data_IF_216291923605
#
_entry.id   IF_216291923605
#
_cell.length_a   1.000
_cell.length_b   1.000
_cell.length_c   1.000
_cell.angle_alpha   90.00
_cell.angle_beta   90.00
_cell.angle_gamma   90.00
#
_symmetry.space_group_name_H-M   'P 1'
#
loop_
_entity.id
_entity.type
_entity.pdbx_description
1 polymer ?
#
# COMPACT_ATOMS: atom_id res chain seq x y z
N UNK A 1 -49.44 -2.86 34.41
CA UNK A 1 -50.10 -4.13 35.11
C UNK A 1 -50.78 -4.68 33.84
N UNK A 2 -51.01 -5.91 33.84
CA UNK A 2 -50.51 -6.99 35.33
C UNK A 2 -49.38 -8.10 34.26
N UNK A 3 -48.78 -8.60 35.44
CA UNK A 3 -48.33 -10.13 36.01
C UNK A 3 -47.49 -11.37 35.20
N UNK A 4 -45.91 -11.42 36.02
CA UNK A 4 -45.66 -12.23 36.43
C UNK A 4 -46.24 -13.25 36.29
N UNK A 5 -45.37 -14.83 35.73
CA UNK A 5 -45.69 -16.01 36.51
C UNK A 5 -43.90 -16.75 36.43
N UNK A 6 -43.68 -17.18 37.44
CA UNK A 6 -42.77 -17.96 37.27
C UNK A 6 -42.31 -19.17 37.41
N UNK A 7 -41.74 -20.09 37.14
CA UNK A 7 -41.82 -21.87 37.18
C UNK A 7 -40.05 -22.15 37.37
N UNK A 8 -40.77 -22.64 38.83
CA UNK A 8 -39.09 -23.20 39.46
C UNK A 8 -39.34 -24.79 38.97
N UNK A 9 -38.55 -25.41 38.54
CA UNK A 9 -37.91 -26.80 38.75
C UNK A 9 -36.29 -26.93 39.24
N UNK A 10 -36.71 -27.84 40.62
CA UNK A 10 -36.35 -28.70 41.93
C UNK A 10 -34.80 -29.41 40.84
N UNK A 11 -33.75 -29.43 42.33
CA UNK A 11 -32.99 -30.24 42.29
C UNK A 11 -32.96 -31.81 42.11
N UNK A 12 -31.79 -32.66 41.86
CA UNK A 12 -31.62 -34.08 42.06
C UNK A 12 -30.08 -34.61 42.63
N UNK A 13 -29.66 -34.70 43.62
CA UNK A 13 -28.59 -34.54 44.28
C UNK A 13 -28.35 -36.38 44.42
N UNK A 14 -27.26 -36.79 43.63
CA UNK A 14 -27.32 -38.50 44.43
C UNK A 14 -25.45 -37.93 44.31
N UNK A 15 -25.01 -38.54 46.07
CA UNK A 15 -24.55 -38.81 46.55
C UNK A 15 -24.29 -40.17 46.69
N UNK A 16 -22.80 -40.46 46.56
CA UNK A 16 -21.67 -41.53 46.61
C UNK A 16 -20.61 -41.76 47.18
N UNK A 17 -20.93 -42.08 48.67
CA UNK A 17 -19.57 -41.60 49.51
C UNK A 17 -19.30 -43.52 49.25
N UNK A 18 -17.52 -43.37 49.15
CA UNK A 18 -16.90 -44.61 49.28
C UNK A 18 -15.66 -44.79 49.60
N UNK A 19 -15.40 -44.35 50.46
CA UNK A 19 -13.84 -44.98 51.26
C UNK A 19 -12.75 -45.13 51.33
N UNK A 20 -12.02 -44.32 52.09
CA UNK A 20 -10.33 -44.51 52.53
C UNK A 20 -9.82 -45.55 51.66
N UNK A 21 -8.45 -45.97 50.81
CA UNK A 21 -7.27 -46.44 51.83
C UNK A 21 -6.00 -45.32 51.22
N UNK A 22 -5.15 -45.05 52.52
CA UNK A 22 -4.12 -44.49 52.71
C UNK A 22 -2.85 -45.45 52.58
N UNK A 23 -1.97 -44.83 51.56
CA UNK A 23 -0.58 -45.29 52.12
C UNK A 23 0.48 -45.14 51.22
N UNK A 24 1.49 -43.77 50.96
CA UNK A 24 2.53 -44.00 50.28
C UNK A 24 2.80 -42.46 49.51
N UNK A 25 2.91 -41.99 50.12
CA UNK A 25 4.11 -41.00 50.16
C UNK A 25 5.47 -41.49 50.20
N UNK A 26 5.63 -40.50 48.91
CA UNK A 26 6.92 -40.64 47.91
C UNK A 26 7.00 -39.45 47.21
N UNK A 27 7.88 -38.22 47.93
CA UNK A 27 8.19 -37.30 47.30
C UNK A 27 8.71 -37.34 45.59
N UNK A 28 7.50 -36.93 44.57
CA UNK A 28 8.01 -36.29 43.24
C UNK A 28 7.79 -34.43 43.10
N UNK A 29 9.26 -33.89 44.18
CA UNK A 29 9.28 -32.81 44.03
C UNK A 29 10.22 -32.19 42.84
N UNK A 30 9.81 -31.25 42.60
CA UNK A 30 10.87 -29.97 42.50
C UNK A 30 11.43 -30.16 41.13
N UNK A 31 10.43 -30.87 40.14
CA UNK A 31 11.06 -30.58 38.75
C UNK A 31 10.33 -30.39 37.40
N UNK A 32 9.07 -29.59 37.91
CA UNK A 32 8.03 -29.14 36.87
C UNK A 32 8.46 -27.44 36.99
N UNK A 33 9.37 -26.45 37.81
CA UNK A 33 9.09 -25.25 37.75
C UNK A 33 10.03 -24.52 36.95
N UNK A 34 11.04 -25.32 35.65
CA UNK A 34 12.01 -24.50 35.35
C UNK A 34 11.58 -25.18 34.03
N UNK A 35 10.46 -24.91 33.12
CA UNK A 35 10.42 -24.84 32.02
C UNK A 35 9.52 -23.81 30.92
N UNK A 36 9.58 -22.18 31.73
CA UNK A 36 9.59 -21.27 31.30
C UNK A 36 10.61 -21.56 29.58
N UNK A 37 10.05 -22.40 28.77
CA UNK A 37 10.13 -22.19 27.23
C UNK A 37 10.43 -20.66 27.18
N UNK A 38 12.06 -20.40 26.89
CA UNK A 38 12.30 -19.20 26.65
C UNK A 38 12.25 -19.71 24.73
N UNK A 39 10.94 -18.69 24.75
CA UNK A 39 10.50 -19.07 23.46
C UNK A 39 11.25 -17.69 22.75
N UNK A 40 12.02 -18.38 21.19
CA UNK A 40 13.15 -17.56 20.61
C UNK A 40 12.65 -16.39 20.31
N UNK A 41 13.30 -15.53 20.37
CA UNK A 41 12.89 -14.02 19.90
C UNK A 41 14.17 -14.05 18.24
N UNK A 42 14.48 -15.12 17.83
CA UNK A 42 14.81 -14.86 16.39
C UNK A 42 13.46 -15.13 15.44
N UNK A 43 13.72 -13.97 14.74
CA UNK A 43 12.48 -14.05 13.63
C UNK A 43 12.03 -12.51 13.11
N UNK A 44 11.28 -11.87 12.24
CA UNK A 44 11.19 -10.69 11.93
C UNK A 44 10.22 -9.93 13.16
N UNK A 45 10.19 -8.76 13.50
CA UNK A 45 9.78 -8.17 14.50
C UNK A 45 8.94 -6.82 14.07
N UNK A 46 7.45 -6.69 13.88
CA UNK A 46 6.92 -5.31 13.89
C UNK A 46 7.14 -4.31 15.01
N UNK A 47 8.40 -3.11 15.45
CA UNK A 47 8.51 -2.44 16.10
C UNK A 47 6.70 -1.35 15.74
N UNK A 48 6.19 -0.78 17.27
CA UNK A 48 5.38 0.30 17.05
C UNK A 48 6.00 0.93 18.08
N UNK A 49 6.70 2.19 17.57
CA UNK A 49 7.09 3.41 18.37
C UNK A 49 6.38 4.24 18.57
N UNK A 50 6.37 5.01 19.89
CA UNK A 50 5.20 5.83 20.44
C UNK A 50 6.45 7.13 20.15
N UNK A 51 6.70 8.23 19.29
CA UNK A 51 7.40 9.35 18.67
C UNK A 51 6.46 10.42 19.28
N UNK A 52 6.11 10.76 20.47
CA UNK A 52 5.94 12.08 20.93
C UNK A 52 3.86 11.83 20.33
N UNK A 53 3.41 10.91 21.01
CA UNK A 53 2.14 10.45 20.74
C UNK A 53 1.80 10.28 19.41
N UNK A 54 2.78 10.13 18.18
CA UNK A 54 2.11 9.52 17.22
C UNK A 54 3.01 8.17 16.69
N UNK A 55 2.10 6.79 16.42
CA UNK A 55 3.10 5.64 16.18
C UNK A 55 3.86 5.66 14.84
N UNK A 56 5.33 5.19 14.88
CA UNK A 56 5.90 5.01 14.08
C UNK A 56 6.21 3.41 13.71
N UNK A 57 6.40 2.89 12.63
CA UNK A 57 6.67 1.49 12.71
C UNK A 57 7.78 0.98 11.84
N UNK A 58 8.50 0.32 12.45
CA UNK A 58 9.93 -0.01 12.03
C UNK A 58 9.84 -1.95 11.96
N UNK A 59 10.45 -2.29 10.91
CA UNK A 59 11.07 -3.41 11.23
C UNK A 59 12.13 -4.14 12.05
N UNK A 60 12.32 -4.95 12.43
CA UNK A 60 13.42 -5.36 13.22
C UNK A 60 13.34 -6.82 12.87
N UNK A 61 15.14 -7.55 12.31
CA UNK A 61 15.11 -8.81 12.31
C UNK A 61 16.29 -9.30 13.71
N UNK A 62 15.51 -10.43 14.24
CA UNK A 62 16.38 -10.46 15.10
C UNK A 62 17.02 -12.23 15.31
N UNK A 63 18.68 -12.31 15.14
CA UNK A 63 18.81 -13.61 15.34
C UNK A 63 19.46 -14.00 16.55
N UNK A 64 19.24 -15.14 17.57
CA UNK A 64 19.42 -15.54 18.88
C UNK A 64 20.69 -16.23 18.24
N UNK A 65 21.78 -16.37 19.02
CA UNK A 65 22.95 -17.51 19.35
C UNK A 65 23.45 -17.34 20.40
N UNK A 66 23.27 -18.31 21.43
CA UNK A 66 24.14 -18.60 22.73
C UNK A 66 23.72 -16.72 23.18
N UNK A 67 23.05 -16.28 23.80
CA UNK A 67 22.62 -15.11 24.42
C UNK A 67 23.36 -13.69 23.60
N UNK A 68 23.72 -13.99 22.40
CA UNK A 68 24.17 -12.80 21.52
C UNK A 68 22.85 -12.33 20.43
N UNK A 69 22.50 -11.39 20.50
CA UNK A 69 21.22 -11.10 19.24
C UNK A 69 22.18 -9.97 18.26
N UNK A 70 21.93 -10.55 16.95
CA UNK A 70 22.68 -10.24 15.70
C UNK A 70 20.81 -9.82 14.56
N UNK A 71 21.14 -8.78 13.36
CA UNK A 71 20.26 -9.11 12.38
C UNK A 71 20.46 -7.10 12.28
N UNK A 72 19.90 -6.80 12.48
CA UNK A 72 18.81 -5.48 11.69
C UNK A 72 17.71 -4.56 12.27
N UNK A 73 17.96 -3.44 12.60
CA UNK A 73 16.94 -2.39 13.12
C UNK A 73 16.35 -1.39 11.55
N UNK A 74 15.28 -1.50 11.18
CA UNK A 74 15.19 -0.79 9.74
C UNK A 74 15.79 -0.49 9.02
N UNK A 75 16.65 -1.66 8.82
CA UNK A 75 17.91 -1.70 7.89
C UNK A 75 19.25 -1.62 8.20
N UNK A 76 18.96 -1.23 9.58
CA UNK A 76 20.82 -0.62 10.01
C UNK A 76 21.04 -1.90 11.28
N UNK A 77 22.16 -2.45 10.93
CA UNK A 77 23.08 -3.09 11.39
C UNK A 77 22.72 -3.26 13.22
N UNK A 78 22.33 -4.28 13.73
CA UNK A 78 22.21 -4.28 15.14
C UNK A 78 23.26 -5.30 15.53
N UNK A 79 23.68 -5.14 16.84
CA UNK A 79 24.72 -6.07 17.60
C UNK A 79 23.67 -5.90 18.89
N UNK A 80 24.02 -7.28 20.03
CA UNK A 80 23.38 -6.69 21.24
C UNK A 80 23.45 -8.71 21.73
N UNK A 81 22.71 -8.45 22.99
CA UNK A 81 22.67 -9.65 23.89
C UNK A 81 21.41 -9.69 24.65
N UNK A 82 20.80 -10.96 24.85
CA UNK A 82 19.11 -11.44 25.68
C UNK A 82 20.19 -12.17 26.68
N UNK A 83 19.53 -11.85 28.29
CA UNK A 83 19.83 -12.37 29.23
C UNK A 83 18.52 -12.54 30.05
N UNK A 84 17.73 -13.75 29.93
CA UNK A 84 16.72 -14.02 30.45
C UNK A 84 15.45 -14.03 29.69
N UNK A 85 15.10 -12.41 30.12
CA UNK A 85 13.91 -11.94 29.07
C UNK A 85 14.33 -10.62 29.10
N UNK A 86 15.42 -9.69 28.99
CA UNK A 86 15.89 -9.00 29.33
C UNK A 86 16.90 -8.59 27.65
N UNK A 87 16.60 -7.98 27.00
CA UNK A 87 16.81 -7.54 25.29
C UNK A 87 18.14 -6.26 26.05
N UNK A 88 19.05 -6.14 24.88
CA UNK A 88 19.70 -5.06 24.90
C UNK A 88 20.57 -4.91 23.60
N UNK A 89 20.35 -4.19 22.37
CA UNK A 89 21.18 -3.66 21.47
C UNK A 89 21.79 -2.47 21.03
N UNK A 90 22.34 -2.48 20.16
CA UNK A 90 22.38 -0.99 19.68
C UNK A 90 22.62 -1.31 17.61
N UNK A 91 21.67 -0.15 17.42
CA UNK A 91 22.12 -0.72 15.68
C UNK A 91 22.49 0.75 15.62
N UNK A 92 23.74 0.54 13.83
CA UNK A 92 24.21 1.62 13.89
C UNK A 92 24.12 1.54 12.24
N UNK A 93 23.50 2.89 12.03
CA UNK A 93 23.46 3.46 10.64
C UNK A 93 24.74 3.88 9.90
N UNK A 94 24.65 4.30 8.31
CA UNK A 94 25.80 4.30 7.59
C UNK A 94 26.78 5.84 7.97
N UNK A 95 26.07 6.85 8.33
CA UNK A 95 26.10 7.83 8.99
C UNK A 95 26.81 8.38 10.38
N UNK A 96 26.53 6.96 11.16
CA UNK A 96 26.75 6.93 12.09
C UNK A 96 25.98 7.34 13.55
N UNK A 97 24.76 7.54 12.87
CA UNK A 97 23.69 7.55 13.83
C UNK A 97 23.59 6.06 14.96
N UNK A 98 22.65 6.05 16.11
CA UNK A 98 22.49 4.94 16.70
C UNK A 98 21.28 4.86 17.02
N UNK A 99 20.54 3.51 17.17
CA UNK A 99 19.67 3.43 17.82
C UNK A 99 19.95 2.24 19.13
N UNK A 100 19.78 2.83 20.24
CA UNK A 100 19.75 2.28 21.35
C UNK A 100 19.00 2.08 22.05
N UNK A 101 18.65 0.11 22.03
CA UNK A 101 17.42 -0.49 22.78
C UNK A 101 17.76 -1.07 24.22
N UNK A 102 16.94 -0.91 25.43
CA UNK A 102 16.77 -1.81 26.18
C UNK A 102 14.98 -2.27 26.47
N UNK A 103 15.16 -3.56 26.36
CA UNK A 103 13.77 -3.75 26.06
C UNK A 103 13.38 -5.35 27.19
N UNK A 104 11.93 -6.05 27.30
CA UNK A 104 11.77 -7.46 27.88
C UNK A 104 10.75 -7.88 27.02
N UNK A 105 11.33 -9.02 27.01
CA UNK A 105 10.48 -10.16 25.91
C UNK A 105 9.28 -10.65 27.21
N UNK A 106 8.10 -10.38 27.12
CA UNK A 106 7.18 -11.01 27.64
C UNK A 106 5.82 -11.47 26.82
N UNK A 107 5.23 -13.08 27.26
CA UNK A 107 4.13 -13.34 26.11
C UNK A 107 4.27 -12.92 24.56
N UNK A 108 5.39 -13.46 24.02
CA UNK A 108 5.04 -13.15 22.27
C UNK A 108 5.52 -11.68 22.15
N UNK A 109 5.64 -10.79 23.61
CA UNK A 109 5.58 -9.32 22.72
C UNK A 109 7.28 -8.92 23.46
N UNK A 110 7.97 -8.15 22.39
CA UNK A 110 8.89 -7.10 23.07
C UNK A 110 8.49 -5.69 23.35
N UNK A 111 8.59 -5.38 24.68
CA UNK A 111 8.20 -3.91 25.38
C UNK A 111 9.56 -3.41 25.49
N UNK A 112 9.34 -1.88 25.53
CA UNK A 112 10.99 -1.48 25.82
C UNK A 112 11.07 0.33 26.25
N UNK A 113 12.42 0.82 25.64
CA UNK A 113 12.86 2.01 25.25
C UNK A 113 13.73 1.97 24.44
N UNK A 114 13.63 2.72 22.94
CA UNK A 114 14.60 2.87 22.05
C UNK A 114 14.99 4.72 22.26
N UNK A 115 16.55 4.71 21.88
CA UNK A 115 16.87 5.75 22.22
C UNK A 115 17.84 6.43 20.58
N UNK A 116 17.24 6.86 20.49
CA UNK A 116 17.70 7.38 18.38
C UNK A 116 18.35 8.81 19.16
N UNK A 117 19.95 8.05 17.96
CA UNK A 117 21.25 9.56 18.38
C UNK A 117 21.38 10.04 17.22
N UNK A 118 21.10 11.02 16.71
CA UNK A 118 21.65 11.38 15.66
C UNK A 118 23.24 11.74 15.37
N UNK A 119 23.52 11.70 13.80
CA UNK A 119 25.36 11.62 14.35
C UNK A 119 25.98 13.17 13.95
N UNK A 120 24.68 13.92 13.74
CA UNK A 120 24.94 15.23 13.55
C UNK A 120 25.02 15.92 14.71
N UNK A 121 23.67 15.43 16.05
CA UNK A 121 23.64 15.88 16.85
C UNK A 121 23.44 14.94 18.16
N UNK A 122 24.58 14.40 18.23
CA UNK A 122 24.57 13.54 19.30
C UNK A 122 24.85 13.72 21.05
N UNK A 123 24.37 15.34 21.19
CA UNK A 123 23.97 15.94 22.38
C UNK A 123 22.74 15.74 22.27
N UNK A 124 21.77 15.39 21.92
CA UNK A 124 20.24 15.25 22.26
C UNK A 124 19.60 14.32 21.96
N UNK A 125 19.86 13.49 22.12
CA UNK A 125 19.22 11.90 21.92
C UNK A 125 17.88 11.83 22.37
N UNK A 126 16.92 11.13 21.43
CA UNK A 126 15.38 11.05 21.75
C UNK A 126 15.35 9.78 22.00
N UNK A 127 14.63 9.41 23.34
CA UNK A 127 13.94 8.36 24.15
C UNK A 127 12.56 8.40 23.48
N UNK A 128 12.22 7.11 22.89
CA UNK A 128 10.87 7.24 22.57
C UNK A 128 10.21 5.15 23.22
N UNK A 129 9.20 4.93 24.16
CA UNK A 129 8.43 3.87 24.07
C UNK A 129 7.99 2.72 23.32
N UNK A 130 8.32 1.71 22.94
CA UNK A 130 7.96 0.97 22.00
C UNK A 130 7.17 -0.48 21.97
N UNK A 131 6.51 -0.99 21.28
CA UNK A 131 6.26 -2.63 21.21
C UNK A 131 6.43 -3.06 20.41
N UNK A 132 7.02 -4.65 20.29
CA UNK A 132 7.27 -4.93 19.15
C UNK A 132 6.61 -6.46 19.11
N UNK A 133 5.98 -7.39 17.90
CA UNK A 133 5.07 -8.12 17.76
C UNK A 133 5.73 -9.24 16.62
N UNK A 134 5.86 -10.47 16.88
CA UNK A 134 6.25 -11.33 15.39
C UNK A 134 5.56 -10.58 14.10
N UNK A 135 5.83 -10.57 12.89
CA UNK A 135 5.67 -10.05 12.20
C UNK A 135 4.54 -11.29 11.62
N UNK A 136 3.31 -11.24 11.35
CA UNK A 136 2.68 -12.30 10.84
C UNK A 136 2.84 -12.70 9.32
N UNK A 137 2.58 -14.53 9.93
CA UNK A 137 2.78 -15.40 8.82
C UNK A 137 2.11 -15.42 7.98
N UNK A 138 2.48 -15.78 6.34
CA UNK A 138 1.31 -15.90 5.65
C UNK A 138 0.29 -16.67 5.73
N UNK A 139 -0.94 -17.34 5.75
CA UNK A 139 -1.62 -17.94 6.22
C UNK A 139 -1.46 -19.55 5.00
N UNK A 140 -1.77 -20.20 5.31
CA UNK A 140 -1.51 -21.68 4.64
C UNK A 140 -2.82 -22.08 4.30
N UNK A 141 -3.07 -22.17 3.13
CA UNK A 141 -4.51 -22.87 1.97
C UNK A 141 -4.30 -22.29 0.29
N UNK A 142 -5.73 -22.70 0.38
CA UNK A 142 -5.77 -22.08 -0.74
C UNK A 142 -6.39 -20.40 -1.26
N UNK A 143 -6.02 -19.53 -1.83
CA UNK A 143 -6.28 -18.63 -2.58
C UNK A 143 -7.47 -18.45 -2.31
N UNK A 144 -8.57 -17.59 -1.64
CA UNK A 144 -10.27 -17.31 -1.82
C UNK A 144 -10.52 -15.64 -2.76
N UNK A 145 -11.44 -15.75 -3.72
CA UNK A 145 -12.21 -15.05 -3.91
C UNK A 145 -13.29 -14.69 -3.09
N UNK A 146 -13.05 -12.86 -2.85
CA UNK A 146 -13.87 -12.06 -2.49
C UNK A 146 -14.87 -11.26 -3.47
N UNK A 147 -16.07 -11.54 -3.31
CA UNK A 147 -17.38 -10.63 -3.94
C UNK A 147 -17.03 -9.62 -3.22
N UNK A 148 -17.09 -8.31 -3.16
CA UNK A 148 -17.30 -6.90 -2.97
C UNK A 148 -17.78 -5.95 -2.77
N UNK A 149 -19.41 -5.98 -2.47
CA UNK A 149 -20.27 -4.77 -2.77
C UNK A 149 -19.92 -3.41 -1.73
N UNK A 150 -19.16 -1.96 -2.35
CA UNK A 150 -18.69 -0.89 -1.35
C UNK A 150 -20.14 -0.48 -0.94
N UNK A 151 -20.26 -0.27 -0.05
CA UNK A 151 -21.15 0.53 0.89
C UNK A 151 -20.51 1.72 1.24
N UNK A 152 -19.43 1.66 1.58
CA UNK A 152 -18.33 2.99 2.07
C UNK A 152 -17.54 3.22 1.04
N UNK A 153 -17.44 4.54 0.96
CA UNK A 153 -16.69 5.35 0.05
C UNK A 153 -15.68 6.41 1.18
N UNK A 154 -14.23 6.09 0.33
CA UNK A 154 -13.54 7.06 1.48
C UNK A 154 -12.55 8.40 0.16
N UNK A 155 -12.75 9.78 0.85
CA UNK A 155 -12.25 10.82 0.02
C UNK A 155 -10.97 11.39 0.65
N UNK A 156 -10.29 10.73 1.77
CA UNK A 156 -9.01 10.60 2.32
C UNK A 156 -8.28 9.06 2.06
N UNK A 157 -6.74 9.34 2.00
CA UNK A 157 -5.99 8.31 2.65
C UNK A 157 -5.55 8.46 3.94
N UNK A 158 -5.66 7.31 4.54
CA UNK A 158 -5.57 7.51 6.14
C UNK A 158 -5.34 6.10 6.66
N UNK A 159 -4.48 6.69 7.51
CA UNK A 159 -3.83 5.17 8.65
C UNK A 159 -5.27 5.31 9.21
N UNK A 160 -5.56 5.96 9.98
CA UNK A 160 -7.07 5.23 10.60
C UNK A 160 -8.27 5.07 9.89
N UNK A 161 -8.47 5.15 8.77
CA UNK A 161 -9.99 4.41 7.94
C UNK A 161 -10.18 3.26 8.41
N UNK A 162 -11.14 2.99 8.57
CA UNK A 162 -11.88 1.20 8.61
C UNK A 162 -11.70 0.61 7.59
N UNK A 163 -10.65 -1.01 7.80
CA UNK A 163 -10.88 -1.44 6.85
C UNK A 163 -12.26 -1.96 6.20
N UNK A 164 -12.48 -2.06 4.81
CA UNK A 164 -13.71 -2.46 4.55
C UNK A 164 -13.63 -4.21 4.39
N UNK A 165 -12.46 -4.81 4.25
CA UNK A 165 -12.54 -6.18 4.01
C UNK A 165 -10.97 -6.49 4.27
N UNK A 166 -10.93 -7.66 5.13
CA UNK A 166 -9.65 -8.08 5.26
C UNK A 166 -9.11 -9.10 4.15
N UNK A 167 -8.00 -9.65 3.65
CA UNK A 167 -7.88 -10.34 2.63
C UNK A 167 -6.44 -11.11 2.75
N UNK A 168 -6.17 -11.77 2.61
CA UNK A 168 -4.65 -12.46 2.47
C UNK A 168 -3.95 -12.51 1.20
N UNK A 169 -2.53 -12.43 1.66
CA UNK A 169 -1.68 -12.70 0.30
C UNK A 169 -2.39 -13.90 -0.89
N UNK A 170 -2.33 -13.82 -2.10
CA UNK A 170 -2.94 -14.80 -2.68
C UNK A 170 -4.42 -14.60 -3.54
N UNK A 171 -4.89 -13.91 -2.44
CA UNK A 171 -6.78 -13.86 -2.33
C UNK A 171 -6.79 -13.01 -3.71
N UNK A 172 -7.95 -12.90 -4.16
CA UNK A 172 -8.78 -11.59 -5.01
C UNK A 172 -9.99 -11.38 -4.73
N UNK A 173 -10.21 -10.14 -5.00
CA UNK A 173 -11.26 -9.42 -4.28
C UNK A 173 -12.00 -8.40 -6.31
N UNK A 174 -13.37 -9.24 -6.50
CA UNK A 174 -13.61 -8.70 -7.29
C UNK A 174 -14.81 -7.39 -7.06
N UNK A 175 -15.17 -6.22 -7.29
CA UNK A 175 -15.67 -4.70 -6.70
C UNK A 175 -15.99 -4.51 -8.14
N UNK A 176 -16.38 -3.26 -7.27
CA UNK A 176 -16.96 -2.05 -8.36
C UNK A 176 -16.49 -0.61 -7.81
N UNK A 177 -16.12 0.53 -8.77
CA UNK A 177 -15.94 1.76 -7.95
C UNK A 177 -17.30 2.72 -8.47
N UNK A 178 -16.59 4.12 -8.07
CA UNK A 178 -17.91 4.71 -8.26
C UNK A 178 -16.71 5.78 -8.78
N UNK A 179 -17.64 6.84 -10.01
CA UNK A 179 -16.79 7.75 -10.80
C UNK A 179 -16.03 8.76 -9.53
N UNK A 180 -15.32 9.91 -10.01
CA UNK A 180 -14.95 11.07 -9.52
C UNK A 180 -15.79 11.91 -8.76
N UNK A 181 -16.86 12.22 -9.54
CA UNK A 181 -18.11 12.48 -8.89
C UNK A 181 -18.87 11.49 -7.37
N UNK A 182 -18.35 10.65 -7.48
CA UNK A 182 -18.91 10.10 -6.53
C UNK A 182 -20.77 8.98 -6.82
N UNK A 183 -20.65 8.65 -8.26
CA UNK A 183 -21.74 8.27 -9.09
C UNK A 183 -21.22 6.38 -9.55
N UNK A 184 -22.69 6.23 -9.07
CA UNK A 184 -22.00 4.33 -9.20
C UNK A 184 -22.40 4.31 -11.26
N UNK A 185 -22.89 3.12 -11.40
CA UNK A 185 -22.96 2.42 -12.74
C UNK A 185 -24.41 2.73 -13.12
N UNK A 186 -25.28 3.21 -12.25
CA UNK A 186 -26.68 3.47 -12.20
C UNK A 186 -26.93 4.51 -12.30
N UNK A 187 -26.06 5.45 -12.35
CA UNK A 187 -25.97 6.66 -11.73
C UNK A 187 -26.50 7.40 -11.08
N UNK A 188 -26.16 6.44 -9.80
CA UNK A 188 -26.80 7.10 -8.29
C UNK A 188 -25.47 7.63 -7.97
N UNK A 189 -25.57 9.01 -7.33
CA UNK A 189 -24.05 9.64 -6.15
C UNK A 189 -24.69 8.99 -5.18
N UNK A 190 -23.56 8.57 -4.78
CA UNK A 190 -23.57 7.32 -3.42
C UNK A 190 -22.80 8.35 -2.07
N UNK A 191 -22.04 9.00 -2.89
CA UNK A 191 -20.61 9.95 -1.66
C UNK A 191 -20.56 11.15 -2.70
N UNK A 192 -20.02 12.19 -1.84
CA UNK A 192 -19.41 13.02 -2.44
C UNK A 192 -18.18 12.97 -3.44
N UNK A 193 -18.49 14.23 -4.41
CA UNK A 193 -17.53 13.93 -5.35
C UNK A 193 -15.98 14.94 -4.72
N UNK A 194 -14.72 14.40 -5.37
CA UNK A 194 -13.45 14.40 -5.35
C UNK A 194 -12.67 13.22 -4.68
N UNK A 195 -12.97 12.74 -6.07
CA UNK A 195 -12.08 11.29 -6.69
C UNK A 195 -12.38 10.09 -5.09
N UNK A 196 -14.19 9.75 -4.94
CA UNK A 196 -14.17 8.92 -3.53
C UNK A 196 -13.82 7.27 -3.85
N UNK A 197 -12.59 6.74 -3.15
CA UNK A 197 -12.57 5.53 -3.29
C UNK A 197 -12.75 3.88 -2.74
N UNK A 198 -12.61 3.41 -3.55
CA UNK A 198 -13.01 1.29 -2.63
C UNK A 198 -12.22 1.14 -2.29
N UNK A 199 -12.58 0.72 -0.90
CA UNK A 199 -11.29 0.63 0.17
C UNK A 199 -11.35 1.23 1.46
N UNK A 200 -10.63 1.04 2.80
CA UNK A 200 -9.25 0.54 2.35
C UNK A 200 -9.72 -1.06 2.62
N UNK A 201 -8.76 -2.14 1.77
CA UNK A 201 -9.02 -3.24 2.00
C UNK A 201 -7.44 -3.16 3.04
N UNK A 202 -7.77 -4.32 4.08
CA UNK A 202 -6.40 -4.69 4.54
C UNK A 202 -5.97 -5.85 3.84
N UNK A 203 -4.38 -5.88 4.05
CA UNK A 203 -4.01 -7.13 3.53
C UNK A 203 -3.26 -7.47 4.60
N UNK A 204 -3.44 -8.82 5.08
CA UNK A 204 -2.83 -9.64 6.12
C UNK A 204 -1.18 -9.66 5.86
N UNK A 205 -0.74 -9.47 6.42
CA UNK A 205 0.49 -9.98 6.95
C UNK A 205 1.30 -8.90 5.99
N UNK A 206 0.74 -8.00 5.38
CA UNK A 206 1.57 -6.68 4.76
C UNK A 206 2.10 -5.35 5.69
N UNK A 207 2.97 -5.41 5.87
CA UNK A 207 3.83 -4.48 6.79
C UNK A 207 4.94 -3.35 6.67
N UNK A 208 4.92 -2.27 7.76
CA UNK A 208 5.69 -1.11 6.95
C UNK A 208 6.70 -1.89 6.87
N UNK A 209 7.50 -1.28 5.34
CA UNK A 209 8.93 -1.77 4.72
C UNK A 209 8.85 -3.18 4.11
N UNK A 210 7.56 -3.72 3.74
CA UNK A 210 7.21 -4.17 2.55
C UNK A 210 7.01 -3.83 1.55
N UNK A 211 6.65 -4.67 0.38
CA UNK A 211 5.98 -4.08 -0.74
C UNK A 211 4.57 -4.60 -1.33
N UNK A 212 3.44 -4.19 -1.21
CA UNK A 212 2.64 -4.51 -1.66
C UNK A 212 2.79 -4.56 -3.40
N UNK A 213 2.17 -5.93 -4.01
CA UNK A 213 1.72 -6.20 -5.21
C UNK A 213 0.07 -6.39 -4.97
N UNK A 214 -0.32 -5.79 -6.24
CA UNK A 214 -1.76 -5.56 -6.74
C UNK A 214 -1.45 -5.60 -8.27
N UNK A 215 -2.14 -7.09 -8.60
CA UNK A 215 -1.90 -7.48 -10.07
C UNK A 215 -3.93 -7.64 -10.51
N UNK A 216 -4.39 -6.34 -11.71
CA UNK A 216 -4.98 -5.84 -12.17
C UNK A 216 -5.70 -6.86 -12.73
N UNK A 217 -6.71 -7.67 -12.45
CA UNK A 217 -7.32 -8.83 -13.71
C UNK A 217 -8.43 -8.50 -14.54
N UNK A 218 -9.02 -7.35 -14.12
CA UNK A 218 -10.35 -6.87 -14.68
C UNK A 218 -10.40 -5.74 -14.67
N UNK A 219 -10.46 -4.74 -15.19
CA UNK A 219 -10.63 -3.19 -15.42
C UNK A 219 -11.41 -2.86 -16.42
N UNK A 220 -12.41 -2.72 -16.12
CA UNK A 220 -13.74 -2.39 -17.21
C UNK A 220 -15.16 -2.12 -16.80
N UNK A 221 -15.35 -0.82 -18.06
CA UNK A 221 -16.74 0.03 -18.25
C UNK A 221 -17.98 -1.00 -17.80
N UNK A 222 -18.62 -0.25 -16.84
CA UNK A 222 -19.75 -1.20 -16.47
C UNK A 222 -21.24 -0.09 -16.54
N UNK A 223 -20.77 0.50 -17.20
CA UNK A 223 -21.64 2.02 -17.54
C UNK A 223 -21.00 2.29 -19.13
N UNK A 224 -22.32 2.74 -20.00
CA UNK A 224 -22.34 3.10 -21.01
C UNK A 224 -22.11 4.51 -21.19
N UNK A 225 -21.49 5.89 -20.74
CA UNK A 225 -21.26 7.27 -20.15
C UNK A 225 -20.20 7.36 -19.62
N UNK A 226 -19.58 8.44 -19.93
CA UNK A 226 -18.10 9.01 -18.67
C UNK A 226 -18.83 10.63 -19.22
N UNK A 227 -17.91 11.38 -17.74
CA UNK A 227 -17.74 12.75 -18.10
C UNK A 227 -16.48 13.42 -18.41
N UNK A 228 -16.24 14.36 -18.89
CA UNK A 228 -15.21 14.81 -18.92
C UNK A 228 -14.86 16.52 -18.43
N UNK A 229 -13.99 17.49 -18.46
CA UNK A 229 -14.52 18.72 -18.59
C UNK A 229 -13.71 19.43 -20.27
N UNK A 230 -14.11 20.55 -20.58
CA UNK A 230 -13.47 21.03 -21.66
C UNK A 230 -12.95 22.17 -21.61
N UNK A 231 -11.86 22.09 -20.72
CA UNK A 231 -10.64 23.35 -20.54
C UNK A 231 -9.60 22.48 -20.32
N UNK A 232 -8.42 23.26 -20.06
CA UNK A 232 -6.68 22.55 -20.25
C UNK A 232 -6.85 23.02 -18.75
N UNK A 233 -5.64 22.25 -17.87
CA UNK A 233 -5.36 22.42 -16.53
C UNK A 233 -4.24 23.51 -16.65
N UNK A 234 -4.02 24.49 -15.72
CA UNK A 234 -3.56 25.50 -15.12
C UNK A 234 -1.94 25.31 -15.69
N UNK A 235 -1.16 23.92 -15.34
CA UNK A 235 0.07 23.29 -15.58
C UNK A 235 0.21 23.48 -17.54
N UNK A 236 -0.66 23.17 -18.03
CA UNK A 236 -0.72 23.11 -19.22
C UNK A 236 -0.89 24.44 -20.49
N UNK A 237 -1.22 25.16 -19.76
CA UNK A 237 -1.16 26.78 -20.15
C UNK A 237 -0.37 27.60 -20.06
N UNK A 238 0.01 28.17 -21.32
CA UNK A 238 0.73 29.24 -21.20
C UNK A 238 0.14 30.67 -21.17
N UNK A 239 0.32 31.87 -21.10
CA UNK A 239 -0.89 33.05 -20.98
C UNK A 239 -1.50 33.21 -22.35
N UNK A 240 -1.61 33.05 -23.14
CA UNK A 240 -2.01 33.71 -24.46
C UNK A 240 -2.95 32.30 -24.51
N UNK A 241 -2.74 31.37 -24.01
CA UNK A 241 -3.59 30.13 -24.41
C UNK A 241 -4.45 30.32 -23.26
N UNK A 242 -4.10 30.37 -21.86
CA UNK A 242 -5.25 30.48 -20.62
C UNK A 242 -5.83 32.06 -20.82
N UNK A 243 -5.70 32.75 -21.73
CA UNK A 243 -7.08 33.99 -22.19
C UNK A 243 -7.51 33.35 -23.17
N UNK A 244 -7.86 32.29 -23.59
CA UNK A 244 -8.41 31.65 -24.42
C UNK A 244 -9.31 30.95 -24.21
N UNK A 245 -8.42 30.10 -22.96
CA UNK A 245 -9.42 29.00 -22.16
C UNK A 245 -10.38 29.66 -20.66
N UNK A 246 -10.39 31.15 -21.05
CA UNK A 246 -11.37 31.69 -19.78
C UNK A 246 -12.68 31.16 -19.72
N UNK A 247 -13.14 30.58 -20.66
CA UNK A 247 -14.51 30.27 -20.37
C UNK A 247 -14.84 28.84 -20.43
N UNK A 248 -14.21 28.22 -20.52
CA UNK A 248 -13.77 26.33 -20.41
C UNK A 248 -13.97 25.96 -18.77
N UNK A 249 -14.15 25.02 -18.60
CA UNK A 249 -14.20 24.39 -17.50
C UNK A 249 -16.04 23.70 -17.00
N UNK A 250 -16.26 23.37 -18.54
CA UNK A 250 -17.41 23.14 -18.74
C UNK A 250 -17.69 21.70 -18.45
N UNK A 251 -18.69 20.79 -17.80
CA UNK A 251 -18.31 19.43 -18.00
C UNK A 251 -19.67 18.87 -19.22
N UNK A 252 -18.67 17.60 -20.10
CA UNK A 252 -18.64 17.03 -21.19
C UNK A 252 -19.29 15.64 -21.11
N UNK A 253 -20.28 15.61 -21.72
CA UNK A 253 -20.61 13.88 -21.27
C UNK A 253 -20.24 13.41 -23.14
N UNK A 254 -20.01 11.83 -22.64
CA UNK A 254 -19.42 10.89 -23.87
C UNK A 254 -20.76 9.67 -23.57
N UNK A 255 -20.72 9.48 -24.66
CA UNK A 255 -21.12 8.19 -24.63
C UNK A 255 -19.86 7.36 -24.66
N UNK A 256 -20.25 5.74 -24.12
CA UNK A 256 -19.18 4.40 -24.60
C UNK A 256 -19.63 3.57 -25.38
N UNK A 257 -18.88 3.48 -26.45
CA UNK A 257 -19.68 2.47 -27.12
C UNK A 257 -18.76 0.85 -27.02
N UNK A 258 -18.98 0.66 -26.17
CA UNK A 258 -18.27 -0.75 -25.44
C UNK A 258 -18.18 -1.77 -26.85
N UNK A 259 -19.07 -1.89 -27.84
CA UNK A 259 -19.19 -3.08 -28.72
C UNK A 259 -18.30 -2.67 -29.87
N UNK A 260 -17.70 -1.13 -30.23
CA UNK A 260 -17.04 -0.95 -31.34
C UNK A 260 -15.79 -0.46 -30.78
N UNK A 261 -15.74 -0.37 -28.95
CA UNK A 261 -14.27 -0.19 -28.13
C UNK A 261 -14.49 1.97 -28.24
N UNK A 262 -15.27 2.41 -28.79
CA UNK A 262 -14.45 4.19 -28.74
C UNK A 262 -15.59 4.82 -28.56
N UNK A 263 -15.22 5.78 -27.53
CA UNK A 263 -16.03 6.94 -26.92
C UNK A 263 -16.33 7.47 -27.75
N UNK A 264 -17.44 8.63 -27.96
CA UNK A 264 -18.23 10.19 -29.04
C UNK A 264 -18.80 10.94 -27.55
N UNK A 265 -18.63 12.05 -28.22
CA UNK A 265 -19.51 13.08 -27.65
C UNK A 265 -20.91 13.53 -27.64
N UNK A 266 -21.46 13.29 -26.66
CA UNK A 266 -23.07 13.10 -26.53
C UNK A 266 -23.59 14.75 -27.35
N UNK A 267 -23.14 15.89 -27.59
CA UNK A 267 -23.37 16.49 -28.04
C UNK A 267 -22.24 17.62 -28.44
N UNK A 268 -21.63 17.10 -30.03
CA UNK A 268 -20.35 17.47 -30.23
C UNK A 268 -20.67 18.79 -31.08
N UNK A 269 -19.42 19.63 -31.25
CA UNK A 269 -19.88 20.88 -31.61
C UNK A 269 -20.11 20.48 -33.68
N UNK A 270 -19.97 21.16 -34.66
CA UNK A 270 -19.83 20.95 -35.64
C UNK A 270 -18.42 20.36 -36.03
N UNK A 271 -17.62 21.15 -35.32
CA UNK A 271 -15.96 20.86 -35.83
C UNK A 271 -15.88 19.06 -35.33
N UNK A 272 -16.50 18.53 -33.55
CA UNK A 272 -15.90 17.33 -33.47
C UNK A 272 -17.26 16.26 -33.67
N UNK A 273 -18.33 16.47 -34.64
CA UNK A 273 -19.37 15.62 -34.74
C UNK A 273 -19.10 14.17 -35.71
N UNK A 274 -17.66 13.79 -35.83
CA UNK A 274 -17.15 12.57 -35.97
C UNK A 274 -15.91 12.13 -35.03
N UNK A 275 -15.45 13.12 -33.91
CA UNK A 275 -14.57 12.76 -33.05
C UNK A 275 -14.44 11.98 -32.57
N UNK A 276 -13.65 10.32 -32.16
CA UNK A 276 -14.06 9.57 -31.16
C UNK A 276 -12.14 9.36 -30.76
N UNK A 277 -12.16 8.58 -29.68
CA UNK A 277 -11.49 7.98 -29.04
C UNK A 277 -11.50 6.42 -28.33
N UNK A 278 -10.67 5.34 -28.91
CA UNK A 278 -10.54 4.32 -28.86
C UNK A 278 -10.62 4.22 -27.17
N UNK A 279 -11.63 3.53 -26.66
CA UNK A 279 -11.73 2.76 -25.16
C UNK A 279 -10.66 2.04 -24.30
N UNK A 280 -9.96 2.63 -23.73
CA UNK A 280 -8.85 1.82 -22.97
C UNK A 280 -8.83 2.27 -21.42
N UNK A 281 -10.39 1.41 -20.44
CA UNK A 281 -10.05 1.51 -19.39
C UNK A 281 -8.76 1.17 -18.46
N UNK A 282 -8.78 2.33 -17.48
CA UNK A 282 -7.77 2.37 -16.67
C UNK A 282 -8.19 2.79 -14.92
N UNK A 283 -7.38 2.67 -14.23
CA UNK A 283 -7.73 3.00 -12.53
C UNK A 283 -7.02 3.93 -12.69
N UNK A 284 -7.36 5.42 -12.53
CA UNK A 284 -6.76 6.71 -12.05
C UNK A 284 -5.70 6.68 -10.63
N UNK A 285 -6.78 5.28 -9.40
CA UNK A 285 -6.27 5.35 -8.06
C UNK A 285 -5.85 3.99 -8.18
N UNK A 286 -4.81 3.70 -7.21
CA UNK A 286 -4.45 2.77 -6.62
C UNK A 286 -3.33 3.33 -5.53
N UNK A 287 -3.84 3.16 -4.20
CA UNK A 287 -2.87 3.70 -2.93
C UNK A 287 -3.18 2.54 -2.12
N UNK A 288 -1.65 2.82 -1.02
CA UNK A 288 -1.76 2.32 0.12
C UNK A 288 -1.84 3.60 0.89
N UNK A 289 -2.50 3.30 2.61
CA UNK A 289 -2.40 4.87 3.17
C UNK A 289 -0.78 4.99 3.22
N UNK A 290 -0.72 6.41 3.29
CA UNK A 290 0.41 7.21 4.11
C UNK A 290 0.91 6.56 5.43
N UNK A 291 1.96 6.77 5.94
CA UNK A 291 2.32 6.74 7.24
C UNK A 291 1.47 7.31 8.66
N UNK A 292 0.74 6.63 9.62
CA UNK A 292 0.52 7.54 10.59
C UNK A 292 0.45 9.14 10.66
N UNK A 293 1.54 9.11 10.68
CA UNK A 293 2.43 10.78 11.06
C UNK A 293 2.14 11.50 9.87
N UNK A 294 2.05 11.33 8.77
CA UNK A 294 1.46 11.83 7.77
C UNK A 294 -0.08 12.30 7.89
N UNK A 295 -0.14 13.82 7.25
CA UNK A 295 -1.17 14.16 7.10
C UNK A 295 -2.14 13.47 6.18
N UNK A 296 -3.58 13.24 6.38
CA UNK A 296 -4.50 12.81 5.46
C UNK A 296 -4.44 13.31 4.38
N UNK A 297 -3.75 12.78 3.21
CA UNK A 297 -3.80 13.42 1.96
C UNK A 297 -5.24 13.45 1.47
N UNK A 298 -6.25 14.15 0.58
CA UNK A 298 -7.44 14.14 -0.26
C UNK A 298 -6.79 12.64 -1.72
N UNK A 299 -7.97 11.97 -2.16
CA UNK A 299 -8.04 11.06 -2.54
C UNK A 299 -7.51 11.31 -3.98
N UNK A 300 -7.87 12.94 -4.71
CA UNK A 300 -7.12 13.22 -5.75
C UNK A 300 -5.67 13.80 -5.38
N UNK A 301 -5.20 13.38 -4.17
CA UNK A 301 -3.62 13.50 -4.40
C UNK A 301 -2.68 12.14 -4.48
N UNK A 302 -1.49 12.69 -5.03
CA UNK A 302 -0.46 11.13 -5.40
C UNK A 302 0.08 11.56 -4.67
N UNK A 303 1.73 10.86 -4.53
CA UNK A 303 2.97 10.44 -4.19
C UNK A 303 3.36 9.01 -3.87
N UNK A 304 4.13 9.26 -3.01
CA UNK A 304 5.23 7.72 -2.83
C UNK A 304 4.09 6.74 -2.39
N UNK A 305 3.04 6.39 -1.86
CA UNK A 305 2.14 5.59 -1.54
C UNK A 305 1.06 5.25 -2.55
N UNK A 306 1.41 5.78 -3.74
CA UNK A 306 0.76 5.63 -4.69
C UNK A 306 -0.42 6.83 -5.00
N UNK A 307 -1.89 6.72 -4.93
CA UNK A 307 -2.88 7.60 -4.36
C UNK A 307 -3.48 8.13 -6.14
N UNK A 308 -3.87 9.25 -6.54
CA UNK A 308 -4.27 9.22 -8.16
C UNK A 308 -2.79 9.32 -8.73
N UNK A 309 -2.46 8.65 -9.39
CA UNK A 309 -1.62 8.62 -10.35
C UNK A 309 -1.72 9.03 -11.96
N UNK A 310 -3.28 8.56 -12.36
CA UNK A 310 -3.42 8.74 -13.49
C UNK A 310 -2.83 8.86 -14.47
N UNK A 311 -1.93 7.32 -14.40
CA UNK A 311 -1.36 6.63 -15.40
C UNK A 311 -1.65 5.78 -16.38
N UNK A 312 -2.27 6.16 -17.45
CA UNK A 312 -2.88 5.18 -18.46
C UNK A 312 -2.42 3.74 -19.21
N UNK A 313 -1.53 3.47 -17.98
CA UNK A 313 -1.22 2.26 -18.72
C UNK A 313 -1.47 1.22 -16.80
N UNK A 314 -2.35 1.91 -15.88
CA UNK A 314 -2.78 0.67 -14.46
C UNK A 314 -4.15 0.62 -15.35
N UNK A 315 -3.99 -0.46 -16.49
CA UNK A 315 -4.69 -1.16 -16.64
C UNK A 315 -5.03 -3.03 -16.42
N UNK A 316 -6.04 -3.50 -17.37
CA UNK A 316 -6.16 -5.31 -16.91
C UNK A 316 -5.33 -5.32 -17.46
N UNK A 317 -4.49 -6.39 -16.81
CA UNK A 317 -3.32 -7.14 -16.65
C UNK A 317 -1.86 -6.25 -16.04
N UNK A 318 -2.23 -5.28 -16.08
CA UNK A 318 -1.11 -4.75 -15.21
C UNK A 318 -0.47 -5.18 -13.70
N UNK A 319 0.53 -5.12 -13.44
CA UNK A 319 1.06 -5.45 -11.92
C UNK A 319 1.30 -4.29 -11.26
N UNK A 320 1.03 -3.67 -9.68
CA UNK A 320 1.52 -2.66 -9.31
C UNK A 320 2.11 -3.23 -8.23
N UNK A 321 3.41 -2.38 -7.91
CA UNK A 321 4.00 -2.23 -6.70
C UNK A 321 3.85 -0.87 -5.94
N UNK A 322 3.49 -1.09 -4.82
CA UNK A 322 3.64 -0.13 -3.74
C UNK A 322 4.07 -0.02 -2.49
N UNK A 323 4.46 0.49 -1.96
CA UNK A 323 5.24 0.74 -0.32
C UNK A 323 4.69 0.68 0.27
N UNK A 324 4.53 -0.58 1.45
CA UNK A 324 3.98 -0.95 2.54
C UNK A 324 3.86 0.36 3.87
N UNK A 325 3.30 0.99 4.38
CA UNK A 325 4.00 2.34 5.16
C UNK A 325 3.12 2.64 6.55
N UNK A 326 1.94 1.32 6.59
CA UNK A 326 0.89 0.85 7.71
C UNK A 326 0.71 -0.28 7.48
N UNK A 327 0.74 -0.77 8.95
CA UNK A 327 -0.05 -2.25 9.06
C UNK A 327 -1.26 -2.25 8.39
N UNK A 328 -1.10 -3.91 7.69
CA UNK A 328 -2.42 -4.25 6.20
C UNK A 328 -2.33 -3.40 5.04
N UNK A 329 -1.22 -3.04 5.09
CA UNK A 329 -1.17 -2.09 4.05
C UNK A 329 -1.75 -0.65 3.19
N UNK A 330 -3.56 -1.53 3.76
CA UNK A 330 -4.46 -0.67 4.10
C UNK A 330 -4.95 0.30 2.43
N UNK A 331 -5.06 -0.57 1.30
CA UNK A 331 -5.17 -0.68 -0.01
C UNK A 331 -6.58 -0.40 -0.36
N UNK A 332 -6.67 0.79 -1.64
CA UNK A 332 -7.55 1.73 -2.24
C UNK A 332 -7.89 1.55 -3.59
N UNK A 333 -8.80 1.54 -3.90
CA UNK A 333 -9.07 1.19 -5.92
C UNK A 333 -9.86 2.30 -6.27
N UNK A 334 -10.13 3.15 -6.95
CA UNK A 334 -10.87 3.61 -7.73
C UNK A 334 -10.66 4.35 -9.16
N UNK A 335 -11.41 5.97 -9.39
CA UNK A 335 -10.65 6.94 -10.20
C UNK A 335 -10.95 6.22 -11.95
N UNK A 336 -11.85 5.95 -11.71
CA UNK A 336 -11.69 4.89 -13.05
C UNK A 336 -12.04 5.43 -14.39
N UNK A 337 -10.90 5.51 -15.42
CA UNK A 337 -11.51 5.84 -16.90
C UNK A 337 -11.24 5.11 -17.69
N UNK A 338 -12.40 6.06 -18.42
CA UNK A 338 -12.91 4.95 -20.05
C UNK A 338 -11.62 5.51 -21.04
N UNK A 339 -10.93 6.36 -21.09
CA UNK A 339 -9.59 6.65 -21.83
C UNK A 339 -9.18 8.21 -21.00
N UNK A 340 -8.26 8.17 -21.33
CA UNK A 340 -6.86 9.18 -20.69
C UNK A 340 -5.93 9.34 -22.28
N UNK A 341 -5.83 10.76 -22.21
CA UNK A 341 -4.38 11.12 -22.77
C UNK A 341 -3.43 11.21 -22.25
N UNK A 342 -2.01 11.41 -22.07
CA UNK A 342 -1.03 11.75 -21.52
C UNK A 342 -1.03 12.82 -20.83
N UNK A 343 -0.83 13.38 -19.44
CA UNK A 343 -0.63 14.61 -19.17
C UNK A 343 -1.91 14.99 -18.35
N UNK A 344 -3.37 13.97 -18.33
CA UNK A 344 -4.78 14.58 -17.99
C UNK A 344 -5.09 15.75 -18.27
N UNK A 345 -4.62 16.60 -19.70
CA UNK A 345 -4.76 17.92 -20.03
C UNK A 345 -5.98 18.66 -19.36
N UNK A 346 -7.00 17.65 -19.14
CA UNK A 346 -8.70 18.86 -19.00
C UNK A 346 -8.90 18.30 -18.09
N UNK A 347 -8.09 17.73 -16.76
CA UNK A 347 -8.29 17.71 -15.62
C UNK A 347 -9.17 16.60 -14.97
N UNK A 348 -9.63 16.04 -16.02
CA UNK A 348 -11.07 14.62 -15.37
C UNK A 348 -10.92 13.44 -16.48
N UNK A 349 -10.13 13.31 -17.46
CA UNK A 349 -10.05 12.57 -18.43
C UNK A 349 -11.62 11.94 -18.69
N UNK A 350 -11.58 10.70 -18.90
CA UNK A 350 -13.22 10.24 -19.24
C UNK A 350 -13.70 9.40 -17.98
N UNK A 351 -14.12 10.11 -16.81
CA UNK A 351 -14.51 10.06 -15.87
C UNK A 351 -15.88 8.65 -15.83
N UNK A 352 -15.55 7.68 -14.84
CA UNK A 352 -16.68 6.44 -15.32
C UNK A 352 -16.34 5.38 -14.52
N UNK A 353 -17.63 5.17 -13.58
CA UNK A 353 -17.54 3.91 -12.90
C UNK A 353 -17.22 2.21 -13.42
N UNK A 354 -16.03 1.58 -13.09
CA UNK A 354 -15.61 0.16 -13.35
C UNK A 354 -16.18 -0.78 -12.21
N UNK A 355 -16.47 -1.94 -12.95
CA UNK A 355 -15.87 -3.46 -12.75
C UNK A 355 -14.89 -3.66 -12.46
N UNK A 356 -14.21 -4.00 -11.08
CA UNK A 356 -12.86 -4.28 -11.06
C UNK A 356 -12.32 -5.26 -10.47
N UNK A 357 -11.38 -6.38 -10.82
CA UNK A 357 -10.70 -7.23 -10.33
C UNK A 357 -9.34 -7.57 -9.83
N UNK A 358 -8.88 -7.25 -8.58
CA UNK A 358 -7.44 -7.64 -8.57
C UNK A 358 -7.16 -8.73 -7.16
N UNK A 359 -6.03 -9.22 -7.68
CA UNK A 359 -5.48 -10.04 -6.69
C UNK A 359 -4.02 -9.08 -5.88
N UNK A 360 -3.64 -9.58 -4.80
CA UNK A 360 -2.79 -8.95 -3.73
C UNK A 360 -2.17 -10.09 -3.34
N UNK A 361 -0.77 -9.80 -3.57
CA UNK A 361 0.30 -10.23 -2.46
C UNK A 361 1.23 -9.39 -2.35
N UNK A 362 2.34 -10.17 -1.67
CA UNK A 362 2.90 -9.50 -0.30
C UNK A 362 4.09 -9.64 -0.50
N UNK A 363 5.40 -8.71 -0.69
CA UNK A 363 6.77 -9.32 -1.09
C UNK A 363 7.71 -8.83 0.31
N UNK A 364 7.57 -9.72 1.51
CA UNK A 364 8.45 -9.32 2.84
C UNK A 364 9.89 -8.79 2.94
N UNK A 365 9.47 -7.30 3.63
CA UNK A 365 10.97 -7.08 3.88
C UNK A 365 11.55 -6.24 2.60
N UNK A 366 11.43 -5.98 1.62
CA UNK A 366 11.78 -5.44 0.00
C UNK A 366 10.60 -4.07 0.11
N UNK A 367 11.60 -3.00 0.58
CA UNK A 367 11.02 -1.88 0.34
C UNK A 367 10.89 -1.06 -1.03
N UNK A 368 10.45 -0.60 -1.73
CA UNK A 368 10.49 0.24 -3.05
C UNK A 368 9.82 2.16 -2.38
N UNK A 369 10.88 2.57 -3.46
CA UNK A 369 10.95 4.16 -2.88
C UNK A 369 9.63 4.79 -3.26
N UNK A 370 9.19 4.01 -4.33
CA UNK A 370 7.27 5.08 -4.44
C UNK A 370 7.18 3.86 -5.66
N UNK A 371 5.59 3.88 -6.35
CA UNK A 371 5.17 3.21 -7.26
C UNK A 371 5.55 2.59 -8.14
N UNK A 372 5.49 1.75 -8.70
CA UNK A 372 5.89 0.59 -10.03
C UNK A 372 4.98 -0.23 -10.28
N UNK A 373 4.73 0.34 -11.96
CA UNK A 373 3.99 -0.66 -12.67
C UNK A 373 4.80 -1.52 -13.62
N UNK A 374 4.18 -2.51 -13.94
CA UNK A 374 4.57 -3.86 -14.75
C UNK A 374 3.58 -4.08 -15.94
N UNK A 375 3.90 -4.45 -16.74
CA UNK A 375 3.13 -4.55 -17.89
C UNK A 375 3.66 -6.24 -18.89
N UNK A 376 3.39 -6.96 -19.36
CA UNK A 376 3.75 -8.05 -20.17
C UNK A 376 5.06 -7.50 -21.18
N UNK A 377 5.39 -6.49 -21.76
CA UNK A 377 6.14 -5.55 -22.32
C UNK A 377 6.72 -4.60 -21.68
N UNK A 378 6.54 -3.93 -20.57
CA UNK A 378 6.99 -2.81 -19.82
C UNK A 378 7.61 -3.10 -18.41
N UNK A 379 8.35 -2.21 -17.69
CA UNK A 379 8.91 -2.14 -16.49
C UNK A 379 8.89 -0.68 -16.10
N UNK A 380 7.81 -0.18 -15.62
CA UNK A 380 7.85 1.16 -15.31
C UNK A 380 7.51 1.75 -13.99
N UNK A 381 8.40 3.10 -13.77
CA UNK A 381 8.69 3.30 -12.62
C UNK A 381 8.05 4.96 -12.33
N UNK A 382 7.47 5.35 -10.85
CA UNK A 382 6.67 6.79 -11.16
C UNK A 382 7.74 7.04 -10.25
N UNK A 383 7.23 8.78 -10.67
CA UNK A 383 7.94 10.01 -9.62
C UNK A 383 6.65 11.15 -9.79
N UNK A 384 6.24 10.63 -8.43
CA UNK A 384 4.72 11.73 -8.21
C UNK A 384 5.24 12.78 -7.20
N UNK A 385 5.04 13.94 -7.30
CA UNK A 385 5.73 15.04 -7.08
C UNK A 385 5.30 16.24 -7.17
N UNK A 386 5.48 17.24 -6.29
CA UNK A 386 5.12 19.25 -6.67
C UNK A 386 5.24 19.69 -8.01
N UNK A 387 6.48 19.28 -8.16
CA UNK A 387 6.80 19.98 -9.82
C UNK A 387 7.61 18.44 -10.76
N UNK A 388 7.02 18.60 -12.20
CA UNK A 388 7.47 17.85 -13.33
C UNK A 388 9.45 17.36 -13.02
N UNK A 389 10.04 18.33 -12.54
CA UNK A 389 11.35 18.01 -12.41
C UNK A 389 11.46 17.32 -11.04
N UNK A 390 11.36 17.25 -9.78
CA UNK A 390 11.34 16.40 -9.23
C UNK A 390 10.38 15.16 -9.15
N UNK A 391 9.33 15.33 -9.84
CA UNK A 391 8.86 13.84 -9.96
C UNK A 391 9.54 12.95 -11.37
N UNK A 392 10.23 14.09 -12.23
CA UNK A 392 11.35 13.23 -13.25
C UNK A 392 12.63 12.41 -12.37
N UNK A 393 12.98 13.47 -11.51
CA UNK A 393 14.31 12.62 -9.91
C UNK A 393 13.58 11.91 -9.76
N UNK A 394 12.25 11.83 -9.26
CA UNK A 394 11.84 10.80 -8.77
C UNK A 394 11.65 9.13 -9.17
N UNK A 395 11.18 9.38 -10.69
CA UNK A 395 10.90 8.00 -11.35
C UNK A 395 12.26 7.67 -11.92
N UNK A 396 13.07 8.68 -12.46
CA UNK A 396 14.49 7.95 -12.45
C UNK A 396 15.44 7.33 -11.58
N UNK A 397 15.38 7.71 -10.14
CA UNK A 397 15.82 7.18 -8.90
C UNK A 397 15.54 5.64 -8.23
N UNK A 398 13.81 5.62 -8.84
CA UNK A 398 13.20 4.77 -8.87
C UNK A 398 13.23 3.42 -9.96
N UNK A 399 13.49 3.40 -10.83
CA UNK A 399 14.42 2.94 -11.82
C UNK A 399 15.48 2.25 -11.64
N UNK A 400 16.25 3.31 -11.05
CA UNK A 400 17.94 2.86 -10.80
C UNK A 400 17.76 1.89 -9.57
N UNK A 401 16.69 1.98 -8.61
CA UNK A 401 16.78 0.86 -7.79
C UNK A 401 16.31 -0.25 -7.96
N UNK A 402 15.37 -0.06 -9.26
CA UNK A 402 14.66 -1.41 -9.43
C UNK A 402 15.59 -2.18 -10.12
N UNK A 403 16.51 -1.71 -10.85
CA UNK A 403 17.48 -2.31 -11.98
C UNK A 403 18.50 -2.75 -11.12
N UNK A 404 19.06 -2.05 -9.94
CA UNK A 404 20.05 -2.56 -9.14
C UNK A 404 19.62 -3.13 -8.09
N UNK A 405 18.63 -3.77 -7.88
CA UNK A 405 17.73 -4.77 -6.98
C UNK A 405 17.90 -5.73 -7.98
N UNK A 406 17.24 -5.61 -9.29
CA UNK A 406 16.77 -6.82 -10.04
C UNK A 406 17.93 -7.68 -10.38
N UNK A 407 18.89 -6.45 -11.05
CA UNK A 407 20.04 -7.41 -11.87
C UNK A 407 21.52 -6.91 -11.33
N UNK A 408 21.41 -6.42 -10.16
CA UNK A 408 22.71 -6.39 -9.91
C UNK A 408 23.81 -5.41 -10.61
N UNK A 409 23.44 -4.48 -10.81
CA UNK A 409 23.76 -3.24 -12.01
C UNK A 409 24.73 -2.33 -10.84
N UNK A 410 25.85 -1.62 -11.47
CA UNK A 410 26.32 -0.94 -10.41
C UNK A 410 25.88 0.67 -11.28
N UNK A 411 26.29 1.79 -10.23
CA UNK A 411 25.42 2.81 -10.52
C UNK A 411 26.12 3.51 -12.31
N UNK A 412 27.21 3.46 -12.76
CA UNK A 412 27.37 3.44 -13.92
C UNK A 412 26.76 2.74 -15.19
N UNK A 413 26.79 1.26 -14.50
CA UNK A 413 25.66 0.67 -15.66
C UNK A 413 24.50 0.79 -15.90
N UNK A 414 24.12 1.56 -14.54
CA UNK A 414 22.67 1.97 -14.57
C UNK A 414 22.82 3.29 -15.51
N UNK A 415 23.18 3.62 -15.39
CA UNK A 415 23.49 5.22 -16.61
C UNK A 415 23.68 4.59 -17.73
N UNK A 416 24.23 3.42 -18.04
CA UNK A 416 24.55 3.24 -19.47
C UNK A 416 23.23 2.29 -20.19
N UNK A 417 22.33 1.70 -19.30
CA UNK A 417 20.93 1.27 -19.55
C UNK A 417 19.98 2.48 -19.23
N UNK A 418 19.64 2.93 -18.87
CA UNK A 418 18.68 4.63 -18.60
C UNK A 418 19.40 5.51 -19.78
N UNK A 419 20.34 5.58 -20.12
CA UNK A 419 20.79 6.50 -21.36
C UNK A 419 20.30 5.74 -22.82
N UNK A 420 20.57 4.81 -22.87
CA UNK A 420 19.92 3.71 -23.95
C UNK A 420 18.85 3.52 -24.06
N UNK A 421 17.61 3.02 -23.37
CA UNK A 421 16.58 2.62 -23.26
C UNK A 421 15.22 2.84 -22.63
N UNK A 422 15.83 4.23 -21.58
CA UNK A 422 14.49 5.25 -21.00
C UNK A 422 13.85 5.30 -21.93
N UNK A 423 12.51 5.47 -21.72
CA UNK A 423 11.28 6.40 -22.51
C UNK A 423 10.90 7.08 -21.13
N UNK A 424 10.32 8.31 -21.07
CA UNK A 424 9.38 9.14 -20.59
C UNK A 424 8.11 9.54 -20.66
N UNK A 425 7.10 8.85 -19.90
CA UNK A 425 6.21 10.07 -19.83
C UNK A 425 5.38 10.45 -18.82
N UNK A 426 4.87 11.55 -18.94
CA UNK A 426 3.86 12.49 -17.65
C UNK A 426 2.44 11.69 -18.05
N UNK A 427 1.76 11.20 -16.69
CA UNK A 427 0.83 10.74 -16.67
C UNK A 427 0.18 12.09 -16.52
N UNK A 428 0.52 12.28 -15.70
CA UNK A 428 -0.48 13.48 -15.28
C UNK A 428 0.17 15.07 -14.82
N UNK A 429 -0.71 15.75 -14.56
CA UNK A 429 -0.75 17.28 -14.23
C UNK A 429 -1.91 18.14 -14.16
N UNK A 430 -2.54 17.42 -13.87
CA UNK A 430 -4.10 18.06 -13.13
C UNK A 430 -4.21 18.42 -11.87
N UNK A 431 -3.55 17.41 -11.17
CA UNK A 431 -3.47 17.52 -10.00
C UNK A 431 -2.71 18.58 -8.87
N UNK A 432 -2.38 18.43 -7.72
CA UNK A 432 -1.81 18.82 -6.85
C UNK A 432 -0.08 18.41 -6.78
N UNK A 433 0.18 17.16 -7.41
CA UNK A 433 1.43 16.52 -8.08
C UNK A 433 1.41 15.97 -9.49
N UNK A 434 2.61 16.56 -9.69
CA UNK A 434 2.53 15.92 -11.16
C UNK A 434 3.44 14.90 -10.94
N UNK A 435 2.74 13.77 -12.60
CA UNK A 435 3.37 12.11 -12.61
C UNK A 435 4.37 12.14 -13.35
N UNK A 436 5.01 12.07 -13.52
CA UNK A 436 6.00 11.51 -14.62
C UNK A 436 6.22 9.97 -14.07
N UNK A 437 6.84 8.71 -15.65
CA UNK A 437 6.65 7.76 -16.02
C UNK A 437 8.03 7.44 -16.52
N UNK A 438 9.05 6.65 -16.12
CA UNK A 438 9.99 6.48 -16.61
C UNK A 438 10.08 4.58 -16.88
N UNK A 439 9.98 4.60 -18.43
CA UNK A 439 9.70 3.24 -19.09
C UNK A 439 10.58 2.39 -19.41
N UNK A 440 10.80 1.14 -19.25
CA UNK A 440 11.73 0.48 -20.28
C UNK A 440 11.27 -0.76 -20.71
N UNK A 441 11.47 -1.22 -21.78
CA UNK A 441 10.61 -2.35 -22.71
C UNK A 441 11.52 -3.54 -22.20
N UNK A 442 10.82 -4.76 -21.74
CA UNK A 442 11.78 -5.44 -21.40
C UNK A 442 12.48 -6.16 -22.19
N UNK A 443 12.33 -6.07 -23.55
CA UNK A 443 12.99 -6.70 -24.79
C UNK A 443 14.43 -6.12 -24.02
N UNK A 444 15.36 -4.70 -24.03
CA UNK A 444 16.57 -4.63 -23.77
C UNK A 444 16.72 -4.82 -22.38
N UNK A 445 16.24 -5.63 -21.60
CA UNK A 445 16.39 -6.35 -20.44
C UNK A 445 16.81 -7.52 -20.41
N UNK A 446 16.65 -8.32 -21.58
CA UNK A 446 16.64 -9.81 -21.37
C UNK A 446 18.04 -10.30 -21.54
N UNK A 447 18.97 -9.29 -22.31
CA UNK A 447 20.51 -9.77 -22.45
C UNK A 447 20.99 -9.22 -20.70
N UNK A 448 20.65 -8.93 -20.02
CA UNK A 448 21.22 -8.78 -18.30
C UNK A 448 20.88 -9.95 -17.21
N UNK A 449 22.16 -10.01 -16.95
CA UNK A 449 22.23 -11.64 -15.91
C UNK A 449 21.08 -10.87 -14.95
N UNK A 450 20.11 -11.42 -14.53
CA UNK A 450 19.64 -11.05 -13.39
C UNK A 450 19.98 -12.03 -11.97
N UNK A 451 20.47 -11.19 -10.78
CA UNK A 451 20.58 -11.83 -9.60
C UNK A 451 20.05 -13.18 -9.48
N UNK A 452 20.92 -14.26 -9.30
CA UNK A 452 20.28 -15.51 -8.51
C UNK A 452 19.68 -15.20 -7.55
N UNK A 453 18.47 -15.89 -7.65
CA UNK A 453 17.66 -16.01 -6.26
C UNK A 453 19.08 -16.38 -5.04
N UNK A 454 19.58 -15.77 -4.40
CA UNK A 454 20.41 -16.48 -3.03
C UNK A 454 19.91 -16.94 -1.93
#
# INVERSE_FOLDING_TARGET
MPKVSSLFVLLFFLVFSGIVSANGSQALDAQDAARTSNASVSGRWIVNADVFGTPLFYQMHLKEEAGKLMGDFAGDKLEGTITGNSIHFVAKDEQGGTEECTATVKDGTVSGTIVFTDAGDAAHPNAHKFTATIAPQRRVGVPQRHEFTPTTFYRQFSAANKPVLTVSPGDTVHTTTVDAGGTDEKGLTRVLGGNPETGPFYVETAMPGDTLVVQLTRVRLNRDWAMSDDAIVPRGLDTDLAVKMKDGGKSVRWHLDTAHGVATLEKPSEHLAHYSVPLRPMLGCVATAPPPAASAPGTGDSGGFGGNMDFNEVVEGATIYLPVRTPGALLYVGDGHAAQGDGELNGNALETSMDVEFTVDVIPGKRVPGPRVESATHIMAMGLDGSIDDAFRNATANMAAWLEEKYALTPPEVAEVLGTSAEYKVSEVADRNAGVVLKINKEHLQTLTSKSAM
#
